data_IF_368663449918
#
_entry.id   IF_368663449918
#
_cell.length_a   1.000
_cell.length_b   1.000
_cell.length_c   1.000
_cell.angle_alpha   90.00
_cell.angle_beta   90.00
_cell.angle_gamma   90.00
#
_symmetry.space_group_name_H-M   'P 1'
#
loop_
_entity.id
_entity.type
_entity.pdbx_description
1 polymer ?
#
# COMPACT_ATOMS: atom_id res chain seq x y z
N UNK A 1 41.72 16.91 0.28
CA UNK A 1 40.20 17.07 -0.29
C UNK A 1 39.74 15.62 -0.54
N UNK A 2 38.87 15.35 0.51
CA UNK A 2 38.28 13.75 -0.11
C UNK A 2 36.57 14.65 -0.28
N UNK A 3 35.89 13.70 -0.90
CA UNK A 3 34.56 14.01 -1.34
C UNK A 3 34.36 12.84 -0.67
N UNK A 4 33.10 13.06 0.32
CA UNK A 4 32.02 12.55 0.54
C UNK A 4 30.82 13.46 0.66
N UNK A 5 29.95 12.05 -0.31
CA UNK A 5 28.76 12.43 -0.85
C UNK A 5 27.52 13.25 -0.17
N UNK A 6 26.66 13.59 -0.97
CA UNK A 6 25.62 14.07 -0.09
C UNK A 6 24.18 12.63 -0.33
N UNK A 7 24.21 12.37 1.12
CA UNK A 7 22.91 11.70 1.22
C UNK A 7 21.82 12.28 1.21
N UNK A 8 20.96 12.58 -0.64
CA UNK A 8 20.05 12.90 -0.17
C UNK A 8 19.05 11.68 0.11
N UNK A 9 18.59 11.96 1.15
CA UNK A 9 17.25 10.99 1.93
C UNK A 9 16.10 10.91 0.80
N UNK A 10 15.83 10.27 0.12
CA UNK A 10 14.89 10.07 -0.56
C UNK A 10 13.70 9.61 0.48
N UNK A 11 13.27 10.48 1.01
CA UNK A 11 11.93 10.45 2.25
C UNK A 11 10.57 10.22 1.13
N UNK A 12 10.53 9.20 -0.26
CA UNK A 12 9.05 9.38 -0.45
C UNK A 12 8.32 8.84 0.00
N UNK A 13 7.38 9.91 0.85
CA UNK A 13 6.07 9.78 0.07
C UNK A 13 5.20 8.20 1.51
N UNK A 14 5.00 9.06 2.04
CA UNK A 14 3.77 9.01 2.91
C UNK A 14 2.60 9.43 2.92
N UNK A 15 2.15 9.38 1.58
CA UNK A 15 1.02 9.26 1.36
C UNK A 15 -0.13 8.38 1.26
N UNK A 16 -0.50 8.01 3.00
CA UNK A 16 -1.77 7.43 3.25
C UNK A 16 -3.14 7.53 2.63
N UNK A 17 -2.98 7.34 1.41
CA UNK A 17 -4.04 7.50 0.28
C UNK A 17 -5.00 6.52 0.57
N UNK A 18 -6.16 6.53 0.29
CA UNK A 18 -7.89 5.65 0.19
C UNK A 18 -7.28 4.70 -0.41
N UNK A 19 -5.94 4.25 -1.64
CA UNK A 19 -5.94 3.64 -2.12
C UNK A 19 -4.47 3.01 -2.60
N UNK A 20 -4.04 1.79 -2.85
CA UNK A 20 -2.70 1.44 -2.98
C UNK A 20 -1.92 1.44 -4.49
N UNK A 21 -0.75 1.75 -4.10
CA UNK A 21 -0.06 2.44 -5.93
C UNK A 21 1.31 1.67 -5.49
N UNK A 22 1.65 1.19 -7.01
CA UNK A 22 2.96 0.32 -6.62
C UNK A 22 4.10 2.03 -7.08
N UNK A 23 5.24 1.97 -6.31
CA UNK A 23 5.60 3.04 -6.87
C UNK A 23 7.24 2.32 -7.35
N UNK A 24 7.64 2.73 -8.80
CA UNK A 24 9.03 3.05 -9.08
C UNK A 24 10.25 3.75 -8.69
N UNK A 25 11.06 3.87 -9.58
CA UNK A 25 12.10 5.05 -9.17
C UNK A 25 11.88 6.36 -10.21
N UNK A 26 10.84 6.74 -10.40
CA UNK A 26 10.53 7.53 -11.61
C UNK A 26 8.81 7.75 -10.63
N UNK A 27 8.58 6.98 -10.00
CA UNK A 27 6.85 7.67 -9.37
C UNK A 27 5.70 6.42 -9.72
N UNK A 28 5.05 7.01 -9.58
CA UNK A 28 4.03 5.77 -9.67
C UNK A 28 3.77 5.01 -11.07
N UNK A 29 3.70 4.00 -10.93
CA UNK A 29 3.63 2.65 -11.74
C UNK A 29 2.30 2.36 -11.76
N UNK A 30 1.47 2.58 -13.06
CA UNK A 30 0.65 3.04 -13.27
C UNK A 30 0.17 1.28 -13.43
N UNK A 31 1.12 0.70 -14.48
CA UNK A 31 0.92 -0.68 -15.25
C UNK A 31 0.52 -1.79 -14.15
N UNK A 32 1.96 -1.36 -13.32
CA UNK A 32 2.05 -2.23 -12.08
C UNK A 32 0.90 -2.19 -11.24
N UNK A 33 0.27 -1.00 -10.42
CA UNK A 33 -0.68 -1.27 -9.74
C UNK A 33 -1.71 -1.39 -10.33
N UNK A 34 -2.13 -1.41 -11.26
CA UNK A 34 -3.39 -2.03 -12.51
C UNK A 34 -3.32 -3.56 -12.19
N UNK A 35 -2.43 -4.08 -12.77
CA UNK A 35 -2.25 -5.35 -12.86
C UNK A 35 -2.26 -6.12 -11.37
N UNK A 36 -1.20 -5.54 -10.37
CA UNK A 36 -1.36 -6.11 -8.64
C UNK A 36 -2.67 -5.81 -8.25
N UNK A 37 -3.48 -4.94 -8.81
CA UNK A 37 -4.76 -4.38 -8.43
C UNK A 37 -5.72 -5.81 -8.43
N UNK A 38 -5.33 -5.78 -9.64
CA UNK A 38 -6.33 -7.38 -10.38
C UNK A 38 -5.81 -8.72 -9.47
N UNK A 39 -5.05 -8.92 -9.22
CA UNK A 39 -4.16 -9.71 -8.96
C UNK A 39 -4.44 -10.13 -7.63
N UNK A 40 -4.69 -8.96 -6.90
CA UNK A 40 -4.89 -9.06 -5.06
C UNK A 40 -6.58 -9.19 -5.23
N UNK A 41 -7.28 -9.48 -6.43
CA UNK A 41 -9.13 -9.73 -6.15
C UNK A 41 -9.57 -7.98 -6.60
N UNK A 42 -8.81 -7.13 -6.56
CA UNK A 42 -9.39 -6.06 -6.50
C UNK A 42 -10.19 -5.51 -7.62
N UNK A 43 -10.60 -4.05 -7.92
CA UNK A 43 -11.16 -3.54 -8.99
C UNK A 43 -10.25 -2.13 -9.00
N UNK A 44 -9.14 -1.69 -10.15
CA UNK A 44 -8.23 -0.83 -9.98
C UNK A 44 -9.28 0.59 -10.15
N UNK A 45 -8.97 1.96 -9.75
CA UNK A 45 -9.50 3.46 -10.13
C UNK A 45 -8.16 3.75 -10.52
N UNK A 46 -8.43 4.53 -11.76
CA UNK A 46 -7.30 4.80 -12.64
C UNK A 46 -6.01 4.31 -12.15
N UNK A 47 -4.75 5.42 -11.48
CA UNK A 47 -3.64 4.54 -11.20
C UNK A 47 -3.84 4.38 -9.52
N UNK A 48 -5.03 4.19 -9.21
CA UNK A 48 -4.75 3.57 -7.12
C UNK A 48 -5.62 2.45 -7.26
N UNK A 49 -5.59 1.38 -6.37
CA UNK A 49 -6.33 0.23 -6.08
C UNK A 49 -6.92 0.66 -4.94
N UNK A 50 -8.20 0.71 -4.85
CA UNK A 50 -8.66 0.99 -3.28
C UNK A 50 -8.62 0.14 -2.21
N UNK A 51 -7.98 0.34 -1.35
CA UNK A 51 -7.78 -0.46 -0.06
C UNK A 51 -8.83 -1.61 0.49
N UNK A 52 -10.22 -0.75 -0.14
CA UNK A 52 -11.17 -1.93 0.94
C UNK A 52 -11.85 -3.15 -0.19
N UNK A 53 -11.07 -2.90 -1.36
CA UNK A 53 -11.08 -3.62 -2.52
C UNK A 53 -10.06 -5.26 -2.04
N UNK A 54 -8.79 -4.76 -1.32
CA UNK A 54 -7.81 -5.56 -1.01
C UNK A 54 -7.59 -6.21 0.20
N UNK A 55 -8.36 -5.10 1.17
CA UNK A 55 -7.98 -5.19 2.75
C UNK A 55 -7.31 -6.71 3.08
N UNK A 56 -7.63 -7.49 2.61
CA UNK A 56 -6.94 -8.93 2.81
C UNK A 56 -5.89 -9.76 2.25
N UNK A 57 -5.65 -8.83 1.39
CA UNK A 57 -4.39 -8.81 -0.35
C UNK A 57 -3.58 -8.02 0.16
N UNK A 58 -3.49 -7.19 1.05
CA UNK A 58 -2.33 -6.10 0.75
C UNK A 58 -1.32 -6.77 0.91
N UNK A 59 -0.73 -7.62 1.33
CA UNK A 59 0.59 -8.35 1.40
C UNK A 59 0.74 -9.04 -0.03
N UNK A 60 -0.59 -9.54 -0.77
CA UNK A 60 -0.20 -10.23 -1.85
C UNK A 60 0.36 -8.82 -2.99
N UNK A 61 -0.45 -8.13 -2.71
CA UNK A 61 -0.52 -6.63 -3.77
C UNK A 61 1.40 -6.01 -3.47
N UNK A 62 1.87 -6.00 -2.31
CA UNK A 62 3.23 -5.30 -2.00
C UNK A 62 4.23 -6.46 -2.65
N UNK A 63 3.69 -8.07 -2.72
CA UNK A 63 4.33 -9.16 -3.68
C UNK A 63 4.31 -8.92 -4.86
N UNK A 64 2.92 -8.33 -5.13
CA UNK A 64 3.26 -8.05 -6.88
C UNK A 64 4.22 -6.72 -7.10
N UNK A 65 4.04 -5.69 -6.92
CA UNK A 65 4.53 -4.30 -7.00
C UNK A 65 5.93 -5.06 -6.79
N UNK A 66 6.17 -5.72 -5.45
CA UNK A 66 7.95 -5.91 -5.81
C UNK A 66 8.60 -7.08 -6.99
N UNK A 67 7.85 -7.70 -7.74
CA UNK A 67 7.68 -8.63 -8.50
C UNK A 67 8.40 -7.89 -9.77
N UNK A 68 7.57 -6.71 -10.09
CA UNK A 68 7.55 -5.62 -11.35
C UNK A 68 9.14 -4.64 -10.43
N UNK A 69 9.46 -4.76 -9.83
CA UNK A 69 10.53 -3.97 -9.17
C UNK A 69 10.17 -3.04 -8.76
N UNK A 70 9.14 -2.31 -8.19
CA UNK A 70 8.54 -1.53 -7.67
C UNK A 70 8.26 -1.42 -6.04
N UNK A 71 7.80 -0.83 -5.49
CA UNK A 71 7.52 -0.78 -3.49
C UNK A 71 6.09 -0.41 -3.74
N UNK A 72 5.08 -1.09 -2.91
CA UNK A 72 3.95 -1.08 -2.57
C UNK A 72 4.14 0.42 -1.83
N UNK A 73 3.18 1.22 -1.42
CA UNK A 73 2.89 2.53 -0.73
C UNK A 73 2.22 2.21 0.21
N UNK A 74 0.78 0.97 0.17
CA UNK A 74 0.90 -0.20 0.96
C UNK A 74 1.28 -0.59 1.76
N UNK A 75 1.94 -0.36 3.14
CA UNK A 75 2.83 -0.74 3.84
C UNK A 75 1.98 -1.43 4.58
N UNK A 76 1.69 -2.75 5.41
CA UNK A 76 1.19 -3.94 5.69
C UNK A 76 2.12 -4.89 6.99
N UNK A 77 2.92 -4.56 7.66
CA UNK A 77 3.67 -5.64 8.64
C UNK A 77 2.82 -6.85 8.85
N UNK A 78 3.47 -7.97 9.37
CA UNK A 78 2.53 -9.23 10.00
C UNK A 78 1.81 -8.60 11.28
N UNK A 79 0.40 -8.75 11.22
CA UNK A 79 -0.65 -8.33 11.93
C UNK A 79 -1.84 -7.52 11.58
N UNK A 80 -1.10 -6.27 10.45
CA UNK A 80 -2.41 -5.18 10.35
C UNK A 80 -3.41 -6.40 9.52
N UNK A 81 -2.56 -6.96 8.96
CA UNK A 81 -4.05 -7.59 8.15
C UNK A 81 -4.97 -8.57 8.34
N UNK A 82 -4.56 -8.93 9.88
CA UNK A 82 -5.51 -9.22 11.58
C UNK A 82 -6.34 -8.40 11.88
N UNK A 83 -5.43 -7.70 11.98
CA UNK A 83 -6.57 -6.08 12.42
C UNK A 83 -7.20 -5.67 11.86
N UNK A 84 -6.79 -4.94 10.28
CA UNK A 84 -8.07 -4.83 9.47
C UNK A 84 -8.90 -6.10 9.48
N UNK A 85 -8.35 -6.85 8.91
CA UNK A 85 -10.13 -7.82 8.80
C UNK A 85 -11.12 -8.29 10.27
N UNK A 86 -10.50 -7.83 11.76
CA UNK A 86 -11.21 -7.85 12.78
C UNK A 86 -11.89 -6.70 12.40
N UNK A 87 -11.68 -5.25 12.09
CA UNK A 87 -12.37 -4.48 11.66
C UNK A 87 -13.35 -4.49 10.89
N UNK A 88 -13.04 -5.43 9.91
CA UNK A 88 -14.29 -5.34 8.71
C UNK A 88 -15.33 -6.58 9.58
N UNK A 89 -14.93 -7.82 10.48
CA UNK A 89 -15.40 -9.05 11.14
C UNK A 89 -16.08 -8.47 11.86
N UNK A 90 -16.36 -6.94 12.42
CA UNK A 90 -16.78 -6.78 14.18
C UNK A 90 -18.50 -6.36 13.81
N UNK A 91 -18.71 -6.77 12.33
CA UNK A 91 -20.62 -6.28 11.98
C UNK A 91 -20.87 -4.89 12.11
N UNK A 92 -21.79 -4.57 11.42
CA UNK A 92 -22.41 -3.13 11.26
C UNK A 92 -22.13 -2.35 10.08
N UNK A 93 -21.40 -0.78 10.40
CA UNK A 93 -21.14 0.22 8.82
C UNK A 93 -20.02 -0.20 8.73
N UNK A 94 -19.63 -0.17 7.46
CA UNK A 94 -18.43 -1.01 6.71
C UNK A 94 -17.44 0.42 7.53
N UNK A 95 -16.34 0.10 8.06
CA UNK A 95 -14.74 0.56 8.75
C UNK A 95 -14.93 2.17 7.62
N UNK A 96 -14.60 3.30 8.33
CA UNK A 96 -14.40 3.95 7.40
C UNK A 96 -12.62 4.32 6.88
N UNK A 97 -12.53 4.78 5.47
CA UNK A 97 -11.50 4.58 5.04
C UNK A 97 -9.98 5.11 6.24
N UNK A 98 -10.50 6.29 7.08
CA UNK A 98 -9.59 6.63 7.83
C UNK A 98 -9.52 5.57 8.95
N UNK A 99 -10.42 4.44 9.47
CA UNK A 99 -10.41 3.76 10.43
C UNK A 99 -9.12 2.95 10.16
N UNK A 100 -9.34 2.17 8.45
CA UNK A 100 -8.31 1.38 8.06
C UNK A 100 -6.81 1.87 8.34
N UNK A 101 -6.95 3.66 7.70
CA UNK A 101 -5.81 3.99 7.51
C UNK A 101 -4.74 3.83 9.09
N UNK A 102 -5.58 4.59 9.85
CA UNK A 102 -5.32 4.73 12.08
C UNK A 102 -4.49 3.01 11.96
N UNK A 103 -5.14 2.07 12.10
CA UNK A 103 -4.26 0.82 11.84
C UNK A 103 -3.69 0.61 11.09
N UNK A 104 -3.23 0.68 9.79
CA UNK A 104 -2.01 0.71 8.90
C UNK A 104 -0.89 1.89 9.41
N UNK A 105 -0.98 2.89 9.87
CA UNK A 105 -0.13 3.79 10.35
C UNK A 105 0.48 3.08 11.40
N UNK A 106 -0.22 2.48 12.35
CA UNK A 106 0.27 1.94 13.28
C UNK A 106 1.54 0.98 13.14
N UNK A 107 1.69 -0.07 12.27
CA UNK A 107 2.39 -0.70 11.17
C UNK A 107 3.63 0.08 10.56
N UNK A 108 3.71 1.08 10.01
CA UNK A 108 4.60 1.61 8.89
C UNK A 108 5.67 1.79 9.50
N UNK A 109 6.36 1.09 10.69
CA UNK A 109 7.55 0.63 11.24
C UNK A 109 8.65 0.27 10.33
#
# INVERSE_FOLDING_TARGET
MKFSTSIIAIAALLASTEACQCLSADGVNVASTYNCCREAGGTPDGDQCPVHHIHKKLSAFAKCCKAFNDRSDCRCPRGCDVEVSNLFARGGVPPTDKEVNDILAKYAE
#
